data_IF_076539328417
#
_entry.id   IF_076539328417
#
_cell.length_a   1.000
_cell.length_b   1.000
_cell.length_c   1.000
_cell.angle_alpha   90.00
_cell.angle_beta   90.00
_cell.angle_gamma   90.00
#
_symmetry.space_group_name_H-M   'P 1'
#
loop_
_entity.id
_entity.type
_entity.pdbx_description
1 polymer ?
#
# COMPACT_ATOMS: atom_id res chain seq x y z
N UNK A 1 -2.97 33.24 4.38
CA UNK A 1 -2.05 31.84 3.67
C UNK A 1 -1.88 32.04 2.81
N UNK A 2 -0.46 32.04 1.75
CA UNK A 2 0.31 31.73 0.69
C UNK A 2 0.14 30.09 0.58
N UNK A 3 -0.41 29.76 -0.41
CA UNK A 3 -0.37 28.44 -0.61
C UNK A 3 0.65 27.98 -1.51
N UNK A 4 1.54 26.63 -0.83
CA UNK A 4 3.15 26.46 -1.53
C UNK A 4 2.85 26.23 -2.79
N UNK A 5 3.54 26.54 -3.68
CA UNK A 5 3.62 26.81 -4.95
C UNK A 5 4.10 24.93 -5.65
N UNK A 6 4.70 24.37 -5.18
CA UNK A 6 4.93 22.68 -5.08
C UNK A 6 3.87 21.37 -5.15
N UNK A 7 2.71 22.22 -4.79
CA UNK A 7 1.64 21.55 -5.16
C UNK A 7 0.83 22.14 -6.07
N UNK A 8 0.88 23.43 -6.60
CA UNK A 8 -0.17 24.35 -7.61
C UNK A 8 -0.17 23.91 -8.45
N UNK A 9 0.62 22.83 -9.81
CA UNK A 9 0.63 22.20 -10.79
C UNK A 9 0.40 20.79 -10.83
N UNK A 10 -0.11 20.17 -9.31
CA UNK A 10 -0.15 18.48 -9.65
C UNK A 10 -1.49 18.55 -10.54
N UNK A 11 -1.77 17.89 -11.04
CA UNK A 11 -2.74 17.44 -11.69
C UNK A 11 -3.69 16.41 -10.91
N UNK A 12 -5.15 16.88 -11.46
CA UNK A 12 -6.07 15.63 -11.28
C UNK A 12 -5.18 14.18 -11.26
N UNK A 13 -6.05 13.85 -10.22
CA UNK A 13 -5.52 12.41 -10.18
C UNK A 13 -6.37 11.50 -11.32
N UNK A 14 -5.89 10.37 -11.56
CA UNK A 14 -6.28 9.67 -13.21
C UNK A 14 -7.61 9.00 -13.41
N UNK A 15 -8.21 8.76 -11.97
CA UNK A 15 -9.69 7.45 -11.61
C UNK A 15 -10.80 9.11 -11.53
N UNK A 16 -11.07 10.14 -10.93
CA UNK A 16 -11.74 10.81 -11.06
C UNK A 16 -11.59 11.53 -12.28
N UNK A 17 -10.79 11.70 -13.25
CA UNK A 17 -10.31 12.35 -14.16
C UNK A 17 -10.69 11.46 -15.30
N UNK A 18 -11.35 10.04 -15.33
CA UNK A 18 -11.64 9.36 -16.06
C UNK A 18 -13.24 8.96 -16.15
N UNK A 19 -13.45 9.02 -14.97
CA UNK A 19 -14.65 8.83 -13.76
C UNK A 19 -15.49 10.51 -14.81
N UNK A 20 -15.22 11.71 -14.93
CA UNK A 20 -15.87 13.03 -15.56
C UNK A 20 -15.96 12.85 -16.58
N UNK A 21 -14.76 11.74 -18.02
CA UNK A 21 -14.36 11.54 -18.80
C UNK A 21 -16.06 10.48 -19.36
N UNK A 22 -16.58 9.65 -18.62
CA UNK A 22 -17.24 8.45 -18.97
C UNK A 22 -18.57 8.69 -18.43
N UNK A 23 -18.70 9.37 -17.41
CA UNK A 23 -19.92 9.97 -16.90
C UNK A 23 -21.03 10.51 -17.58
N UNK A 24 -20.85 11.12 -18.76
CA UNK A 24 -21.27 12.04 -19.88
C UNK A 24 -21.82 10.76 -21.00
N UNK A 25 -21.69 9.73 -20.46
CA UNK A 25 -22.00 8.59 -22.00
C UNK A 25 -22.99 7.29 -20.96
N UNK A 26 -24.22 6.87 -22.08
CA UNK A 26 -24.56 5.99 -21.07
C UNK A 26 -24.03 4.59 -21.42
N UNK A 27 -24.23 3.72 -20.40
CA UNK A 27 -23.44 2.52 -20.56
C UNK A 27 -24.49 1.80 -21.47
N UNK A 28 -24.04 0.58 -21.98
CA UNK A 28 -24.07 -0.33 -22.91
C UNK A 28 -25.28 -1.20 -22.64
N UNK A 29 -24.70 -1.31 -21.02
CA UNK A 29 -25.04 -2.42 -19.93
C UNK A 29 -24.33 -2.38 -19.11
N UNK A 30 -24.39 -3.66 -17.64
CA UNK A 30 -23.78 -3.19 -16.70
C UNK A 30 -22.05 -2.85 -16.79
N UNK A 31 -21.71 -2.17 -16.05
CA UNK A 31 -20.25 -1.40 -16.04
C UNK A 31 -19.47 -2.40 -15.59
N UNK A 32 -18.46 -2.95 -15.80
CA UNK A 32 -17.08 -3.23 -15.73
C UNK A 32 -16.52 -2.92 -15.15
N UNK A 33 -15.83 -2.63 -13.81
CA UNK A 33 -14.78 -1.65 -13.80
C UNK A 33 -13.33 -2.57 -13.41
N UNK A 34 -12.50 -1.65 -14.90
CA UNK A 34 -11.66 -2.29 -15.18
C UNK A 34 -10.31 -1.55 -14.68
N UNK A 35 -10.71 -0.43 -14.39
CA UNK A 35 -9.99 0.85 -14.35
C UNK A 35 -9.33 1.37 -13.03
N UNK A 36 -9.39 0.37 -11.96
CA UNK A 36 -8.29 0.86 -11.19
C UNK A 36 -7.82 -0.11 -10.68
N UNK A 37 -6.42 -0.25 -10.14
CA UNK A 37 -5.44 -1.62 -10.35
C UNK A 37 -5.75 -1.89 -8.77
N UNK A 38 -6.63 -1.90 -8.12
CA UNK A 38 -6.79 -2.48 -6.71
C UNK A 38 -6.94 -4.22 -6.78
N UNK A 39 -6.81 -4.78 -6.21
CA UNK A 39 -6.30 -6.68 -6.06
C UNK A 39 -7.91 -6.92 -5.95
N UNK A 40 -8.91 -7.03 -5.94
CA UNK A 40 -10.53 -7.74 -5.18
C UNK A 40 -10.16 -9.26 -4.71
N UNK A 41 -9.12 -9.72 -4.96
CA UNK A 41 -9.34 -11.21 -3.68
C UNK A 41 -9.66 -10.95 -2.36
N UNK A 42 -9.85 -12.17 -1.53
CA UNK A 42 -9.81 -11.73 -0.43
C UNK A 42 -8.22 -12.25 0.27
N UNK A 43 -8.37 -11.18 1.79
CA UNK A 43 -6.75 -11.55 2.16
C UNK A 43 -6.83 -12.96 2.52
N UNK A 44 -5.97 -13.51 2.32
CA UNK A 44 -5.66 -14.67 2.99
C UNK A 44 -6.08 -14.65 5.11
N UNK A 45 -6.70 -15.89 5.08
CA UNK A 45 -7.44 -15.85 6.81
C UNK A 45 -6.49 -15.63 7.85
N UNK A 46 -5.81 -15.57 7.72
CA UNK A 46 -4.33 -16.06 8.66
C UNK A 46 -3.97 -14.20 9.60
N UNK A 47 -4.39 -13.27 8.34
CA UNK A 47 -3.96 -12.11 8.12
C UNK A 47 -4.32 -11.26 9.59
N UNK A 48 -6.03 -11.60 9.32
CA UNK A 48 -7.02 -11.06 10.37
C UNK A 48 -6.50 -11.59 11.96
N UNK A 49 -6.67 -13.30 12.13
CA UNK A 49 -6.20 -13.64 13.45
C UNK A 49 -5.02 -12.90 13.93
N UNK A 50 -3.93 -13.07 13.33
CA UNK A 50 -2.36 -12.11 13.43
C UNK A 50 -2.81 -10.89 14.27
N UNK A 51 -3.76 -9.98 13.41
CA UNK A 51 -3.61 -8.80 13.50
C UNK A 51 -4.37 -8.77 15.13
N UNK A 52 -5.33 -9.81 14.99
CA UNK A 52 -6.80 -9.40 16.35
C UNK A 52 -5.47 -10.03 17.38
N UNK A 53 -5.00 -11.04 17.36
CA UNK A 53 -3.82 -11.74 18.40
C UNK A 53 -2.89 -10.51 18.83
N UNK A 54 -2.51 -9.67 18.00
CA UNK A 54 -1.29 -8.71 18.85
C UNK A 54 -1.80 -7.29 18.70
N UNK A 55 -2.83 -6.89 18.69
CA UNK A 55 -3.31 -5.69 18.87
C UNK A 55 -2.94 -4.56 20.00
N UNK A 56 -2.96 -5.45 21.32
CA UNK A 56 -2.25 -4.76 22.38
C UNK A 56 -1.03 -3.66 22.26
N UNK A 57 0.13 -4.56 20.86
CA UNK A 57 1.10 -3.57 20.41
C UNK A 57 0.80 -2.15 19.74
N UNK A 58 -0.70 -1.90 19.35
CA UNK A 58 -0.17 -1.02 18.43
C UNK A 58 -1.02 0.18 19.00
N UNK A 59 -0.99 0.23 20.64
CA UNK A 59 -0.65 1.79 21.61
C UNK A 59 0.32 2.54 21.87
N UNK A 60 1.57 1.09 21.19
CA UNK A 60 3.20 1.76 21.50
C UNK A 60 3.51 2.05 20.13
N UNK A 61 4.60 3.46 20.65
CA UNK A 61 5.39 4.03 19.41
C UNK A 61 6.26 2.54 18.55
N UNK A 62 6.41 2.07 17.03
CA UNK A 62 7.18 1.32 16.61
C UNK A 62 8.21 1.97 16.69
N UNK A 63 9.72 1.43 16.57
CA UNK A 63 10.78 1.51 16.55
C UNK A 63 10.45 2.43 14.71
N UNK A 64 11.72 3.07 14.63
CA UNK A 64 11.68 3.75 13.37
C UNK A 64 11.66 3.01 12.00
N UNK A 65 13.39 2.39 12.33
CA UNK A 65 13.61 1.34 11.52
C UNK A 65 13.10 0.08 11.69
N UNK A 66 12.13 -0.18 12.13
CA UNK A 66 11.52 -1.41 12.66
C UNK A 66 11.67 -2.50 13.40
N UNK A 67 10.64 -3.35 13.62
CA UNK A 67 11.30 -4.48 14.63
C UNK A 67 12.32 -5.45 14.23
N UNK A 68 13.12 -6.18 14.73
CA UNK A 68 13.83 -7.10 14.41
C UNK A 68 13.33 -8.24 13.72
N UNK A 69 12.15 -8.65 14.22
CA UNK A 69 11.83 -9.62 13.57
C UNK A 69 10.71 -9.41 12.40
N UNK A 70 10.90 -8.29 11.90
CA UNK A 70 10.13 -7.68 10.74
C UNK A 70 10.60 -7.51 9.60
N UNK A 71 12.45 -6.91 10.19
CA UNK A 71 13.80 -6.93 9.68
C UNK A 71 14.10 -8.12 8.91
N UNK A 72 14.09 -9.04 9.80
CA UNK A 72 14.62 -10.57 9.58
C UNK A 72 13.70 -11.51 8.59
N UNK A 73 12.25 -10.91 8.82
CA UNK A 73 11.22 -12.01 8.12
C UNK A 73 11.11 -11.17 6.49
N UNK A 74 11.74 -9.57 6.52
CA UNK A 74 11.78 -9.36 4.90
C UNK A 74 13.40 -9.40 4.21
N UNK A 75 14.29 -9.50 5.13
CA UNK A 75 15.29 -10.12 4.51
C UNK A 75 15.03 -12.10 3.86
N UNK A 76 14.81 -12.68 5.38
CA UNK A 76 14.43 -14.08 4.93
C UNK A 76 13.69 -13.78 3.49
N UNK A 77 12.54 -13.17 3.12
CA UNK A 77 11.46 -13.20 2.07
C UNK A 77 12.60 -12.96 0.24
N UNK A 78 13.54 -11.76 0.90
CA UNK A 78 14.68 -11.37 -0.55
C UNK A 78 15.16 -12.82 -1.07
N UNK A 79 15.95 -13.10 0.54
CA UNK A 79 16.45 -14.46 0.29
C UNK A 79 15.94 -15.34 -0.48
N UNK A 80 14.63 -16.01 -0.30
CA UNK A 80 14.26 -16.93 -0.78
C UNK A 80 13.33 -16.08 -2.45
N UNK A 81 13.30 -15.20 -2.52
CA UNK A 81 12.90 -14.70 -3.56
C UNK A 81 13.94 -14.22 -4.60
N UNK A 82 14.85 -13.83 -4.43
CA UNK A 82 15.61 -13.40 -5.09
C UNK A 82 17.30 -14.52 -4.89
N UNK A 83 17.22 -14.80 -4.54
CA UNK A 83 18.84 -15.46 -3.88
C UNK A 83 19.54 -14.43 -3.32
N UNK A 84 19.18 -13.26 -2.91
CA UNK A 84 19.93 -12.29 -1.73
C UNK A 84 19.73 -12.34 -0.78
N UNK A 85 21.40 -12.21 0.12
CA UNK A 85 21.08 -11.95 1.45
C UNK A 85 21.74 -10.47 1.56
N UNK A 86 20.81 -9.74 2.51
CA UNK A 86 20.68 -8.73 2.73
C UNK A 86 20.61 -8.42 4.31
N UNK A 87 21.25 -7.58 4.65
CA UNK A 87 21.51 -7.08 6.51
C UNK A 87 20.09 -6.06 6.61
N UNK A 88 20.06 -5.94 8.31
CA UNK A 88 18.77 -5.59 8.47
C UNK A 88 19.26 -3.83 8.38
N UNK A 89 20.41 -3.34 8.23
CA UNK A 89 21.22 -2.09 8.21
C UNK A 89 20.69 -1.73 6.87
N UNK A 90 20.31 -2.56 5.71
CA UNK A 90 19.57 -2.41 4.17
C UNK A 90 18.27 -2.38 3.97
N UNK A 91 17.41 -2.58 5.26
CA UNK A 91 16.21 -2.32 4.83
C UNK A 91 15.42 -1.17 5.90
N UNK A 92 14.64 -0.87 4.92
CA UNK A 92 13.41 0.17 6.15
C UNK A 92 12.03 0.18 5.46
N UNK A 93 11.44 -0.26 6.84
CA UNK A 93 9.85 -0.60 6.52
C UNK A 93 9.32 0.89 6.23
N UNK A 94 8.50 0.94 5.82
CA UNK A 94 7.50 2.38 4.72
C UNK A 94 5.95 1.66 5.51
N UNK A 95 5.27 2.66 5.41
CA UNK A 95 4.01 2.68 4.86
C UNK A 95 2.92 2.53 3.83
N UNK A 96 3.66 1.49 2.96
CA UNK A 96 3.36 1.23 1.42
C UNK A 96 4.13 1.85 0.97
N UNK A 97 4.28 1.55 -0.14
CA UNK A 97 5.12 2.50 -1.72
C UNK A 97 4.33 2.93 -2.06
N UNK A 98 3.14 3.46 -2.03
CA UNK A 98 2.34 4.89 -2.67
C UNK A 98 1.27 5.44 -1.36
#
# INVERSE_FOLDING_TARGET
>A
MAFPERFSNLPDYAFPRLRKLLDVHPAGGEPVAMTIGEPRHPMPSFVGEVLAANLSGFALYPPNEGTPELLAAISGWIARRYGATLGPDRIMPLNGTR
#
